data_IF_796929568752
#
_entry.id   IF_796929568752
#
_cell.length_a   1.000
_cell.length_b   1.000
_cell.length_c   1.000
_cell.angle_alpha   90.00
_cell.angle_beta   90.00
_cell.angle_gamma   90.00
#
_symmetry.space_group_name_H-M   'P 1'
#
loop_
_entity.id
_entity.type
_entity.pdbx_description
1 polymer ?
#
# COMPACT_ATOMS: atom_id res chain seq x y z
N UNK A 1 26.19 -11.02 -10.10
CA UNK A 1 26.28 -9.70 -9.12
C UNK A 1 26.30 -10.46 -7.87
N UNK A 2 25.81 -11.67 -7.75
CA UNK A 2 25.40 -12.61 -6.17
C UNK A 2 26.84 -12.88 -6.01
N UNK A 3 27.64 -13.43 -7.20
CA UNK A 3 29.28 -14.30 -6.36
C UNK A 3 30.23 -12.82 -6.23
N UNK A 4 29.71 -12.23 -5.93
CA UNK A 4 30.70 -11.43 -5.90
C UNK A 4 30.79 -11.00 -4.35
N UNK A 5 29.64 -10.66 -3.74
CA UNK A 5 29.06 -10.57 -2.30
C UNK A 5 29.38 -11.97 -1.60
N UNK A 6 29.04 -12.94 -2.40
CA UNK A 6 28.99 -14.55 -1.49
C UNK A 6 29.86 -15.11 -2.00
N UNK A 7 30.82 -15.09 -3.08
CA UNK A 7 31.72 -15.54 -3.57
C UNK A 7 31.09 -17.25 -4.45
N UNK A 8 30.29 -17.42 -4.49
CA UNK A 8 29.44 -18.57 -4.79
C UNK A 8 28.79 -18.03 -6.23
N UNK A 9 28.94 -18.86 -7.07
CA UNK A 9 28.40 -19.27 -8.47
C UNK A 9 27.32 -19.91 -8.42
N UNK A 10 25.72 -19.51 -8.20
CA UNK A 10 24.62 -20.03 -8.73
C UNK A 10 24.34 -19.56 -9.72
N UNK A 11 23.15 -20.81 -10.50
CA UNK A 11 22.73 -20.99 -11.41
C UNK A 11 21.54 -19.82 -10.82
N UNK A 12 21.02 -19.42 -12.19
CA UNK A 12 19.89 -18.07 -12.05
C UNK A 12 18.77 -19.24 -11.22
N UNK A 13 18.03 -20.12 -11.57
CA UNK A 13 17.39 -20.75 -11.27
C UNK A 13 17.08 -21.74 -10.19
N UNK A 14 18.53 -21.49 -9.98
CA UNK A 14 19.08 -22.36 -8.40
C UNK A 14 18.36 -21.32 -7.44
N UNK A 15 18.72 -19.83 -7.15
CA UNK A 15 18.41 -18.73 -6.87
C UNK A 15 17.49 -18.75 -6.13
N UNK A 16 15.69 -18.44 -7.67
CA UNK A 16 14.77 -18.64 -7.32
C UNK A 16 14.28 -19.51 -6.50
N UNK A 17 14.92 -20.69 -6.43
CA UNK A 17 14.63 -21.99 -5.80
C UNK A 17 14.84 -21.85 -4.02
N UNK A 18 15.67 -21.34 -3.77
CA UNK A 18 15.99 -20.98 -2.77
C UNK A 18 15.38 -19.87 -1.59
N UNK A 19 15.29 -19.07 -2.40
CA UNK A 19 14.16 -17.46 -2.03
C UNK A 19 12.70 -18.14 -1.92
N UNK A 20 12.32 -18.74 -3.37
CA UNK A 20 11.12 -19.68 -2.47
C UNK A 20 10.76 -20.03 -1.27
N UNK A 21 11.97 -20.93 -1.03
CA UNK A 21 12.18 -22.18 0.33
C UNK A 21 12.33 -21.31 1.76
N UNK A 22 12.60 -19.94 1.50
CA UNK A 22 13.14 -18.69 2.59
C UNK A 22 11.58 -18.55 2.53
N UNK A 23 10.36 -18.29 2.16
CA UNK A 23 9.09 -17.38 2.16
C UNK A 23 9.68 -16.15 1.61
N UNK A 24 10.84 -16.22 0.54
CA UNK A 24 11.04 -14.96 0.37
C UNK A 24 10.21 -14.17 -1.00
N UNK A 25 9.47 -13.15 -0.86
CA UNK A 25 9.01 -12.17 -1.56
C UNK A 25 8.93 -11.24 -2.17
N UNK A 26 8.85 -11.25 -3.83
CA UNK A 26 9.97 -10.29 -4.44
C UNK A 26 9.30 -8.54 -4.02
N UNK A 27 10.57 -8.10 -3.58
CA UNK A 27 10.94 -6.58 -2.97
C UNK A 27 10.41 -5.47 -4.30
N UNK A 28 9.45 -4.88 -3.70
CA UNK A 28 9.07 -3.52 -5.00
C UNK A 28 10.03 -2.45 -3.77
N UNK A 29 10.54 -1.98 -4.39
CA UNK A 29 11.43 -0.52 -4.27
C UNK A 29 10.10 0.26 -3.41
N UNK A 30 9.90 1.18 -2.36
CA UNK A 30 8.79 2.26 -2.26
C UNK A 30 8.76 3.07 -3.31
N UNK A 31 7.62 3.02 -4.07
CA UNK A 31 7.28 4.15 -5.09
C UNK A 31 7.78 5.26 -4.59
N UNK A 32 8.70 6.39 -5.48
CA UNK A 32 9.33 7.27 -4.83
C UNK A 32 8.49 8.57 -5.73
N UNK A 33 8.25 9.65 -5.69
CA UNK A 33 7.68 10.80 -6.63
C UNK A 33 9.03 11.42 -7.00
N UNK A 34 8.22 11.75 -8.30
CA UNK A 34 9.55 12.46 -9.06
C UNK A 34 10.13 13.55 -9.02
N UNK A 35 8.97 14.58 -8.49
CA UNK A 35 9.87 15.68 -7.73
C UNK A 35 10.82 15.14 -6.03
N UNK A 36 10.70 14.28 -5.96
CA UNK A 36 11.07 13.62 -4.31
C UNK A 36 12.96 14.38 -4.21
N UNK A 37 13.10 15.83 -3.25
CA UNK A 37 14.25 16.10 -3.37
C UNK A 37 14.79 15.55 -1.72
N UNK A 38 15.97 14.62 -1.78
CA UNK A 38 16.13 14.46 -0.36
C UNK A 38 16.92 15.19 0.40
N UNK A 39 17.42 16.60 -0.16
CA UNK A 39 18.80 17.35 0.80
C UNK A 39 16.95 18.32 1.21
N UNK A 40 16.31 18.77 0.43
CA UNK A 40 14.85 19.30 0.91
C UNK A 40 14.11 18.56 2.41
N UNK A 41 13.33 17.16 1.94
CA UNK A 41 13.38 16.09 3.09
C UNK A 41 14.08 16.60 4.32
N UNK A 42 15.58 16.16 4.39
CA UNK A 42 16.29 16.40 5.28
C UNK A 42 16.45 17.52 6.22
N UNK A 43 16.29 18.45 5.64
CA UNK A 43 16.53 19.93 5.97
C UNK A 43 14.69 19.85 6.59
N UNK A 44 13.74 19.78 6.11
CA UNK A 44 12.28 19.50 6.21
C UNK A 44 12.37 19.06 7.73
N UNK A 45 12.92 17.52 7.81
CA UNK A 45 12.78 16.29 9.19
C UNK A 45 13.82 17.75 9.97
N UNK A 46 14.79 17.99 9.73
CA UNK A 46 15.71 18.61 10.97
C UNK A 46 15.29 19.94 11.70
N UNK A 47 14.75 20.97 10.43
CA UNK A 47 14.10 22.11 10.98
C UNK A 47 12.90 22.58 11.56
N UNK A 48 12.03 21.95 10.28
CA UNK A 48 10.20 22.34 10.40
C UNK A 48 9.53 21.17 11.04
N UNK A 49 10.35 20.07 11.23
CA UNK A 49 9.45 18.52 12.07
C UNK A 49 9.63 19.03 13.69
N UNK A 50 10.31 19.61 14.09
CA UNK A 50 10.29 19.89 15.64
C UNK A 50 9.49 20.65 15.99
N UNK A 51 9.44 22.12 15.43
CA UNK A 51 8.92 23.32 15.16
C UNK A 51 6.67 22.61 15.15
N UNK A 52 6.88 22.29 14.22
CA UNK A 52 5.17 21.20 13.80
C UNK A 52 5.08 20.52 15.06
N UNK A 53 5.34 19.51 15.67
CA UNK A 53 5.18 19.01 16.63
C UNK A 53 5.45 19.50 17.98
N UNK A 54 6.29 20.32 18.30
CA UNK A 54 6.00 21.65 19.45
C UNK A 54 4.54 22.30 19.55
N UNK A 55 4.04 22.65 18.25
CA UNK A 55 3.00 23.77 18.16
C UNK A 55 1.94 22.88 18.46
N UNK A 56 1.82 21.27 17.80
CA UNK A 56 0.37 20.42 18.39
C UNK A 56 0.86 19.66 19.58
N UNK A 57 1.65 20.02 20.49
CA UNK A 57 1.64 19.67 21.87
C UNK A 57 1.47 20.88 22.81
N UNK A 58 0.83 22.10 22.21
CA UNK A 58 0.40 23.27 23.03
C UNK A 58 -0.86 23.63 22.35
N UNK A 59 -1.07 23.48 21.10
CA UNK A 59 -2.81 23.72 21.35
C UNK A 59 -3.57 22.57 21.62
N UNK A 60 -4.54 22.94 22.25
CA UNK A 60 -5.49 21.89 22.96
C UNK A 60 -6.17 21.06 21.56
N UNK A 61 -6.90 20.05 21.85
CA UNK A 61 -6.98 18.83 21.12
C UNK A 61 -7.80 19.80 19.72
N UNK A 62 -7.38 19.47 18.46
CA UNK A 62 -7.73 20.38 17.51
C UNK A 62 -9.31 20.04 17.03
N UNK A 63 -10.11 20.43 16.72
CA UNK A 63 -11.72 20.81 16.27
C UNK A 63 -11.67 19.34 14.94
N UNK A 64 -12.51 18.48 15.71
CA UNK A 64 -12.68 17.10 15.06
C UNK A 64 -13.49 17.81 14.42
N UNK A 65 -14.61 17.67 13.40
CA UNK A 65 -15.97 18.17 12.75
C UNK A 65 -15.95 16.12 12.31
N UNK A 66 -17.23 15.82 13.21
CA UNK A 66 -17.43 14.56 12.44
C UNK A 66 -18.35 15.02 11.60
N UNK A 67 -17.99 14.79 10.05
CA UNK A 67 -18.73 14.72 8.89
C UNK A 67 -18.80 13.33 8.63
N UNK A 68 -19.43 12.66 9.50
CA UNK A 68 -20.17 10.92 8.90
C UNK A 68 -21.50 10.79 9.54
N UNK A 69 -22.52 10.37 8.87
CA UNK A 69 -22.76 10.22 7.67
C UNK A 69 -24.18 9.98 7.08
N UNK A 70 -24.54 10.48 5.90
CA UNK A 70 -25.59 10.07 5.43
C UNK A 70 -25.75 9.16 4.60
N UNK A 71 -26.96 8.06 4.09
CA UNK A 71 -27.31 6.80 4.51
C UNK A 71 -26.90 6.29 3.00
N UNK A 72 -26.80 5.19 3.08
CA UNK A 72 -26.64 4.30 1.30
C UNK A 72 -28.56 3.74 1.34
N UNK A 73 -28.67 4.78 0.26
CA UNK A 73 -29.86 4.37 -0.74
C UNK A 73 -29.37 3.65 -1.76
N UNK A 74 -29.36 2.26 -1.38
CA UNK A 74 -29.39 1.61 -3.23
C UNK A 74 -30.66 0.77 -2.52
N UNK A 75 -31.73 0.71 -3.67
CA UNK A 75 -32.72 0.08 -4.01
C UNK A 75 -32.98 -1.23 -4.27
N UNK A 76 -33.41 -2.09 -3.77
CA UNK A 76 -33.18 -3.83 -3.81
C UNK A 76 -33.46 -4.14 -5.09
N UNK A 77 -32.37 -4.62 -5.87
CA UNK A 77 -33.06 -5.69 -7.20
C UNK A 77 -34.18 -6.07 -7.25
N UNK A 78 -34.85 -6.17 -8.11
CA UNK A 78 -36.15 -6.95 -8.52
C UNK A 78 -35.66 -8.23 -8.60
N UNK A 79 -36.34 -9.54 -8.30
CA UNK A 79 -36.01 -10.57 -8.78
C UNK A 79 -36.01 -11.39 -10.21
N UNK A 80 -35.24 -11.85 -10.09
CA UNK A 80 -35.46 -12.73 -11.84
C UNK A 80 -36.24 -13.86 -11.40
N UNK A 81 -37.56 -13.82 -12.47
CA UNK A 81 -38.36 -14.69 -12.82
C UNK A 81 -38.14 -16.05 -13.35
N UNK A 82 -38.89 -17.02 -13.35
CA UNK A 82 -38.40 -18.48 -13.49
C UNK A 82 -38.08 -18.64 -15.19
N UNK A 83 -37.42 -18.94 -15.08
CA UNK A 83 -36.64 -19.93 -17.10
C UNK A 83 -37.79 -20.62 -17.24
N UNK A 84 -38.89 -20.81 -18.15
CA UNK A 84 -40.06 -21.64 -18.52
C UNK A 84 -38.63 -22.84 -19.52
N UNK A 85 -38.47 -23.85 -19.22
CA UNK A 85 -38.54 -25.33 -19.67
C UNK A 85 -38.71 -25.49 -21.06
N UNK A 86 -37.94 -25.76 -21.70
CA UNK A 86 -38.30 -26.53 -23.17
C UNK A 86 -38.16 -28.07 -23.03
N UNK A 87 -39.39 -28.38 -23.73
CA UNK A 87 -39.88 -30.23 -23.47
C UNK A 87 -38.58 -30.28 -25.45
N UNK A 88 -38.49 -31.67 -24.44
CA UNK A 88 -37.73 -32.49 -25.45
C UNK A 88 -38.83 -33.43 -26.78
N UNK A 89 -38.13 -33.48 -27.52
CA UNK A 89 -38.88 -34.63 -28.44
C UNK A 89 -37.83 -35.63 -29.05
#
# INVERSE_FOLDING_TARGET
MIKRVTGVKYHPGHVWRLLGALDWTLQRPAKRAKERNETAIRHWVTTRWPAVKKTLGVAGPGSSSKTRAASRSGRPSAAHGPRAGRPPS
#
